data_IF_794077302222
#
_entry.id   IF_794077302222
#
_cell.length_a   1.000
_cell.length_b   1.000
_cell.length_c   1.000
_cell.angle_alpha   90.00
_cell.angle_beta   90.00
_cell.angle_gamma   90.00
#
_symmetry.space_group_name_H-M   'P 1'
#
loop_
_entity.id
_entity.type
_entity.pdbx_description
1 polymer ?
#
# COMPACT_ATOMS: atom_id res chain seq x y z
N UNK A 1 -14.88 -5.86 2.81
CA UNK A 1 -14.39 -4.39 2.78
C UNK A 1 -12.99 -4.53 1.87
N UNK A 2 -12.44 -3.28 1.30
CA UNK A 2 -11.43 -3.24 0.41
C UNK A 2 -10.06 -3.67 1.37
N UNK A 3 -9.49 -2.95 2.79
CA UNK A 3 -8.39 -3.91 3.33
C UNK A 3 -8.85 -4.98 3.84
N UNK A 4 -9.65 -6.11 3.78
CA UNK A 4 -9.84 -7.45 3.98
C UNK A 4 -9.16 -7.79 2.85
N UNK A 5 -9.73 -7.41 1.49
CA UNK A 5 -9.18 -8.31 0.59
C UNK A 5 -7.31 -7.84 0.35
N UNK A 6 -6.95 -6.62 0.52
CA UNK A 6 -5.89 -6.32 0.88
C UNK A 6 -4.56 -7.35 1.54
N UNK A 7 -5.47 -7.27 2.71
CA UNK A 7 -4.92 -8.73 3.99
C UNK A 7 -4.67 -9.60 2.68
N UNK A 8 -5.25 -10.13 2.42
CA UNK A 8 -4.91 -11.70 1.49
C UNK A 8 -3.76 -11.47 0.40
N UNK A 9 -4.44 -10.49 -0.48
CA UNK A 9 -3.06 -10.00 -1.49
C UNK A 9 -1.62 -10.19 -0.74
N UNK A 10 -1.63 -8.78 0.24
CA UNK A 10 -0.34 -9.08 1.49
C UNK A 10 0.01 -9.93 1.57
N UNK A 11 -0.33 -11.29 2.27
CA UNK A 11 -0.37 -12.36 3.14
C UNK A 11 0.47 -13.48 1.36
N UNK A 12 0.12 -13.20 0.86
CA UNK A 12 0.37 -14.10 -0.46
C UNK A 12 1.67 -13.52 -1.14
N UNK A 13 1.40 -12.65 -1.08
CA UNK A 13 2.69 -11.46 -2.07
C UNK A 13 3.83 -10.25 -1.49
N UNK A 14 3.40 -10.13 0.27
CA UNK A 14 4.32 -9.23 0.51
C UNK A 14 5.14 -9.60 2.21
N UNK A 15 4.20 -10.29 2.36
CA UNK A 15 4.86 -11.11 4.02
C UNK A 15 6.12 -11.41 4.27
N UNK A 16 6.64 -12.10 3.09
CA UNK A 16 7.64 -12.33 3.32
C UNK A 16 9.06 -11.84 3.58
N UNK A 17 8.82 -10.64 2.75
CA UNK A 17 9.33 -8.90 2.66
C UNK A 17 9.13 -7.88 3.88
N UNK A 18 8.38 -8.28 4.20
CA UNK A 18 7.74 -6.90 4.59
C UNK A 18 7.09 -7.55 6.38
N UNK A 19 6.86 -8.39 6.76
CA UNK A 19 6.64 -9.18 7.89
C UNK A 19 5.72 -9.23 8.46
N UNK A 20 4.81 -10.34 8.77
CA UNK A 20 3.37 -10.52 9.31
C UNK A 20 2.82 -8.92 9.83
N UNK A 21 3.75 -8.74 11.05
CA UNK A 21 3.35 -7.20 11.15
C UNK A 21 2.95 -6.42 10.76
N UNK A 22 3.76 -5.94 9.64
CA UNK A 22 4.31 -4.82 8.75
C UNK A 22 5.65 -4.31 8.97
N UNK A 23 6.11 -5.15 9.99
CA UNK A 23 7.08 -4.12 10.32
C UNK A 23 8.48 -4.43 11.25
N UNK A 24 8.31 -6.26 10.78
CA UNK A 24 8.90 -6.89 11.61
C UNK A 24 9.60 -7.69 11.00
N UNK A 25 10.09 -7.58 9.40
CA UNK A 25 10.99 -8.58 8.39
C UNK A 25 12.00 -7.83 8.53
N UNK A 26 13.22 -8.48 7.91
CA UNK A 26 14.37 -8.17 7.51
C UNK A 26 15.04 -8.00 6.07
N UNK A 27 13.85 -7.86 5.18
CA UNK A 27 14.64 -8.03 3.56
C UNK A 27 13.59 -6.84 3.52
N UNK A 28 12.23 -6.69 3.21
CA UNK A 28 11.79 -5.21 3.23
C UNK A 28 11.60 -4.00 4.24
N UNK A 29 11.55 -2.63 3.72
CA UNK A 29 11.20 -1.67 4.75
C UNK A 29 9.80 -1.34 5.84
N UNK A 30 9.98 -1.06 6.62
CA UNK A 30 8.63 -1.32 7.58
C UNK A 30 7.17 -0.50 7.08
N UNK A 31 6.18 -1.28 6.52
CA UNK A 31 5.12 -0.53 5.73
C UNK A 31 3.94 0.40 6.77
N UNK A 32 4.40 0.36 7.82
CA UNK A 32 3.97 0.86 8.89
C UNK A 32 4.82 1.84 10.28
N UNK A 33 4.25 2.94 10.29
CA UNK A 33 5.10 3.58 11.97
C UNK A 33 5.61 4.51 11.15
N UNK A 34 6.31 5.23 12.25
CA UNK A 34 7.85 6.70 11.42
C UNK A 34 8.17 6.10 10.20
N UNK A 35 8.84 5.26 10.19
CA UNK A 35 9.42 5.07 8.64
C UNK A 35 8.51 5.04 7.66
N UNK A 36 7.37 4.53 7.69
CA UNK A 36 6.10 4.72 6.61
C UNK A 36 5.87 5.93 6.19
N UNK A 37 5.62 7.02 7.41
CA UNK A 37 5.20 8.38 7.47
C UNK A 37 5.97 8.94 6.75
N UNK A 38 7.29 9.36 7.10
CA UNK A 38 8.54 9.45 6.66
C UNK A 38 8.74 9.78 5.41
N UNK A 39 8.09 8.73 4.83
CA UNK A 39 8.44 7.77 3.23
C UNK A 39 7.36 8.77 2.35
N UNK A 40 5.95 8.67 2.95
CA UNK A 40 4.76 9.10 2.78
C UNK A 40 4.07 10.30 2.89
N UNK A 41 4.68 10.86 3.92
CA UNK A 41 3.85 12.18 4.36
C UNK A 41 3.93 13.33 2.91
N UNK A 42 3.49 13.97 2.83
CA UNK A 42 3.53 15.05 2.02
C UNK A 42 2.94 14.18 0.14
N UNK A 43 3.05 13.26 0.69
CA UNK A 43 2.62 12.41 -1.19
C UNK A 43 0.74 12.00 -1.05
N UNK A 44 0.85 11.41 -2.29
CA UNK A 44 -0.94 11.24 -2.87
C UNK A 44 -0.80 9.47 -2.67
N UNK A 45 -1.86 9.45 -2.58
CA UNK A 45 -2.22 7.98 -2.74
C UNK A 45 -2.02 7.28 -4.66
N UNK A 46 -1.81 7.80 -5.25
CA UNK A 46 -1.14 7.83 -6.46
C UNK A 46 0.11 7.43 -6.65
N UNK A 47 1.05 8.46 -5.58
CA UNK A 47 2.62 8.37 -5.44
C UNK A 47 2.81 6.92 -5.05
N UNK A 48 2.22 6.50 -3.86
CA UNK A 48 2.43 5.37 -3.64
C UNK A 48 1.38 3.68 -3.80
N UNK A 49 0.31 4.15 -5.01
CA UNK A 49 -0.10 3.27 -6.18
C UNK A 49 1.07 3.13 -7.05
N UNK A 50 1.85 3.93 -7.73
CA UNK A 50 2.83 3.52 -8.75
C UNK A 50 3.50 3.34 -8.70
N UNK A 51 4.30 4.17 -7.39
CA UNK A 51 5.26 3.22 -6.96
C UNK A 51 5.01 1.92 -6.54
N UNK A 52 4.57 1.34 -5.77
CA UNK A 52 4.63 0.08 -5.29
C UNK A 52 4.12 -0.75 -6.75
N UNK A 53 3.48 -0.11 -7.58
CA UNK A 53 3.54 -0.85 -8.97
C UNK A 53 4.59 -1.53 -10.07
N UNK A 54 5.52 -0.33 -9.39
CA UNK A 54 6.65 -0.30 -10.43
C UNK A 54 7.78 -1.10 -9.80
N UNK A 55 7.74 -1.29 -8.31
CA UNK A 55 8.65 -1.98 -7.77
C UNK A 55 8.64 -3.17 -7.01
N UNK A 56 7.06 -3.61 -6.52
CA UNK A 56 6.91 -4.58 -6.11
C UNK A 56 6.04 -5.62 -6.87
N UNK A 57 6.21 -6.94 -6.68
CA UNK A 57 6.94 -7.75 -5.74
C UNK A 57 8.24 -7.31 -6.42
N UNK A 58 9.62 -7.67 -6.08
CA UNK A 58 10.52 -7.24 -6.42
C UNK A 58 11.51 -8.13 -7.82
N UNK A 59 10.74 -9.29 -7.75
CA UNK A 59 10.70 -10.50 -8.47
C UNK A 59 9.74 -10.19 -9.74
N UNK A 60 8.80 -9.48 -9.69
CA UNK A 60 7.82 -9.16 -10.71
C UNK A 60 7.44 -8.56 -10.84
N UNK A 61 7.83 -7.12 -10.78
CA UNK A 61 7.04 -5.58 -10.58
C UNK A 61 6.22 -5.26 -11.55
N UNK A 62 4.80 -5.17 -11.48
CA UNK A 62 3.57 -4.88 -11.85
C UNK A 62 2.94 -5.87 -12.28
N UNK A 63 3.40 -7.34 -11.31
CA UNK A 63 3.24 -8.51 -11.81
C UNK A 63 1.84 -9.15 -11.20
N UNK A 64 1.07 -8.30 -10.21
CA UNK A 64 -0.77 -7.94 -9.94
C UNK A 64 -1.39 -7.07 -10.63
N UNK A 65 -2.73 -7.97 -10.16
CA UNK A 65 -3.51 -6.67 -11.23
C UNK A 65 -3.67 -5.50 -10.57
N UNK A 66 -4.12 -4.05 -11.31
CA UNK A 66 -4.33 -3.02 -10.66
C UNK A 66 -5.48 -3.14 -9.35
N UNK A 67 -6.45 -3.53 -9.36
CA UNK A 67 -7.12 -3.67 -8.02
C UNK A 67 -6.61 -5.01 -6.71
N UNK A 68 -5.68 -5.54 -6.74
CA UNK A 68 -4.83 -6.00 -5.93
C UNK A 68 -4.33 -4.58 -5.03
N UNK A 69 -3.67 -4.03 -6.19
CA UNK A 69 -2.49 -3.02 -5.72
C UNK A 69 -3.58 -2.28 -4.51
N UNK A 70 -4.51 -2.22 -5.60
CA UNK A 70 -5.50 -0.98 -4.95
C UNK A 70 -5.81 -1.28 -3.14
N UNK A 71 -6.16 -2.44 -3.41
CA UNK A 71 -6.58 -3.58 -2.03
C UNK A 71 -5.46 -3.42 -0.89
N UNK A 72 -4.11 -3.85 -1.44
CA UNK A 72 -2.95 -4.29 -0.57
C UNK A 72 -2.78 -2.56 -0.08
N UNK A 73 -2.87 -1.65 -0.57
CA UNK A 73 -2.41 -0.29 -0.23
C UNK A 73 -3.56 0.27 0.51
N UNK A 74 -4.71 -0.20 0.87
CA UNK A 74 -5.63 0.06 1.75
C UNK A 74 -5.47 -1.08 2.76
N UNK A 75 -5.15 -1.95 2.66
CA UNK A 75 -4.75 -2.59 3.93
C UNK A 75 -3.57 -1.89 5.00
N UNK A 76 -2.39 -1.84 4.08
CA UNK A 76 -1.51 -0.71 4.53
C UNK A 76 -2.17 0.47 5.31
N UNK A 77 -2.39 1.49 4.28
CA UNK A 77 -3.64 2.25 4.85
C UNK A 77 -4.05 2.33 5.72
N UNK A 78 -4.91 1.35 6.22
CA UNK A 78 -5.54 1.20 7.55
C UNK A 78 -4.70 0.68 9.03
N UNK A 79 -3.53 0.12 8.25
CA UNK A 79 -2.45 -0.11 9.48
C UNK A 79 -1.83 1.16 9.98
N UNK A 80 -1.73 2.00 9.29
CA UNK A 80 -1.64 3.69 9.75
C UNK A 80 -2.38 4.24 10.34
N UNK A 81 -3.77 3.58 10.47
CA UNK A 81 -4.68 4.53 10.54
C UNK A 81 -5.37 5.70 10.01
N UNK A 82 -4.69 5.58 8.70
CA UNK A 82 -5.41 6.19 7.09
C UNK A 82 -6.78 5.74 7.26
N UNK A 83 -8.14 6.55 7.04
CA UNK A 83 -8.93 5.47 6.85
C UNK A 83 -8.99 5.75 4.62
N UNK A 84 -9.79 5.34 4.19
CA UNK A 84 -10.49 6.16 3.56
C UNK A 84 -11.50 6.94 3.56
N UNK A 85 -11.47 8.46 2.88
CA UNK A 85 -12.03 9.70 3.39
C UNK A 85 -13.45 9.17 2.53
N UNK A 86 -13.32 8.65 1.10
CA UNK A 86 -14.68 8.45 0.02
C UNK A 86 -15.26 7.27 0.23
N UNK A 87 -14.58 6.25 0.35
CA UNK A 87 -14.82 4.56 -0.03
C UNK A 87 -13.33 3.59 -0.04
N UNK A 88 -13.85 2.89 -1.16
CA UNK A 88 -12.78 2.24 -1.39
C UNK A 88 -11.63 3.13 -2.59
N UNK A 89 -10.43 2.73 -2.24
CA UNK A 89 -9.38 3.43 -3.30
C UNK A 89 -9.73 2.83 -4.64
N UNK A 90 -9.69 3.66 -5.69
CA UNK A 90 -9.98 3.65 -6.86
C UNK A 90 -8.50 2.69 -7.56
N UNK A 91 -8.66 2.45 -8.65
CA UNK A 91 -7.43 2.40 -9.42
C UNK A 91 -7.06 3.19 -10.51
N UNK A 92 -7.79 4.00 -10.60
CA UNK A 92 -7.59 5.17 -11.83
C UNK A 92 -6.45 6.14 -11.01
N UNK A 93 -5.23 6.01 -11.67
CA UNK A 93 -4.51 7.23 -11.33
C UNK A 93 -4.53 8.77 -11.38
N UNK A 94 -5.56 9.14 -11.75
CA UNK A 94 -5.82 10.46 -12.06
C UNK A 94 -6.64 11.05 -10.67
N UNK A 95 -7.75 10.13 -10.04
CA UNK A 95 -8.64 10.05 -8.91
C UNK A 95 -7.44 9.78 -7.95
N UNK A 96 -6.93 9.02 -7.88
CA UNK A 96 -5.51 8.87 -6.91
C UNK A 96 -4.48 9.99 -6.18
N UNK A 97 -4.65 10.46 -7.61
CA UNK A 97 -3.99 12.08 -7.21
C UNK A 97 -4.52 13.35 -6.98
N UNK A 98 -5.49 13.16 -6.54
CA UNK A 98 -6.57 13.94 -6.06
C UNK A 98 -6.76 13.83 -4.29
N UNK A 99 -5.97 12.58 -3.95
CA UNK A 99 -6.20 11.67 -2.40
C UNK A 99 -4.90 11.90 -1.97
N UNK A 100 -4.82 13.36 -1.03
CA UNK A 100 -3.42 13.24 -0.26
C UNK A 100 -3.56 12.47 0.83
N UNK A 101 -2.21 11.98 1.51
CA UNK A 101 -2.05 11.00 2.71
C UNK A 101 -2.24 12.26 3.97
N UNK A 102 -2.57 11.76 4.89
CA UNK A 102 -3.01 13.07 5.67
C UNK A 102 -2.00 13.63 6.48
N UNK A 103 -0.62 13.43 6.22
CA UNK A 103 0.65 13.74 6.96
C UNK A 103 1.34 14.23 6.11
#
# INVERSE_FOLDING_TARGET
>A
MQAERGRRVYLDHCVLCHGINLSDAQFGAPLKGAYFQSRWRDRTAADMFLYTQATMPPEKPMGLAQADYADVIAYVLQANEIKASTGELPTDVGVLQGMPLPW
#
